data_IF_803076679468
#
_entry.id   IF_803076679468
#
_cell.length_a   1.000
_cell.length_b   1.000
_cell.length_c   1.000
_cell.angle_alpha   90.00
_cell.angle_beta   90.00
_cell.angle_gamma   90.00
#
_symmetry.space_group_name_H-M   'P 1'
#
loop_
_entity.id
_entity.type
_entity.pdbx_description
1 polymer ?
#
# COMPACT_ATOMS: atom_id res chain seq x y z
N UNK A 1 -0.06 -42.83 -60.68
CA UNK A 1 -0.66 -42.13 -59.42
C UNK A 1 0.11 -42.52 -58.43
N UNK A 2 0.92 -42.26 -57.89
CA UNK A 2 1.59 -42.78 -56.90
C UNK A 2 1.76 -42.20 -54.96
N UNK A 3 0.87 -42.87 -54.18
CA UNK A 3 0.61 -41.36 -53.50
C UNK A 3 1.22 -42.11 -52.10
N UNK A 4 2.57 -41.25 -51.87
CA UNK A 4 3.53 -41.54 -50.69
C UNK A 4 2.69 -41.47 -49.21
N UNK A 5 2.95 -42.43 -48.55
CA UNK A 5 2.39 -42.36 -47.07
C UNK A 5 3.77 -41.44 -46.47
N UNK A 6 3.54 -40.65 -46.13
CA UNK A 6 4.49 -40.19 -44.89
C UNK A 6 4.62 -40.41 -43.25
N UNK A 7 5.80 -40.77 -43.21
CA UNK A 7 5.90 -41.06 -42.28
C UNK A 7 6.08 -40.75 -40.79
N UNK A 8 5.21 -40.54 -40.07
CA UNK A 8 4.73 -39.37 -38.86
C UNK A 8 5.80 -39.55 -38.00
N UNK A 9 7.12 -38.51 -38.20
CA UNK A 9 7.87 -38.37 -36.56
C UNK A 9 7.46 -38.09 -35.78
N UNK A 10 7.82 -39.47 -34.91
CA UNK A 10 7.26 -39.10 -33.60
C UNK A 10 8.14 -38.12 -32.72
N UNK A 11 7.84 -37.14 -31.84
CA UNK A 11 8.38 -36.32 -30.91
C UNK A 11 8.31 -37.49 -29.58
N UNK A 12 9.90 -37.83 -28.74
CA UNK A 12 9.20 -38.33 -27.93
C UNK A 12 8.58 -37.54 -26.87
N UNK A 13 7.17 -37.54 -26.43
CA UNK A 13 6.95 -36.78 -25.69
C UNK A 13 7.65 -37.04 -23.91
N UNK A 14 8.13 -35.20 -23.52
CA UNK A 14 8.88 -35.27 -22.13
C UNK A 14 7.95 -36.31 -20.89
N UNK A 15 8.56 -37.10 -20.94
CA UNK A 15 7.55 -37.61 -19.16
C UNK A 15 7.87 -36.67 -18.14
N UNK A 16 6.87 -35.78 -17.73
CA UNK A 16 6.84 -35.51 -16.67
C UNK A 16 6.51 -35.90 -15.64
N UNK A 17 7.48 -36.15 -14.77
CA UNK A 17 7.68 -37.09 -13.50
C UNK A 17 6.78 -36.44 -12.93
N UNK A 18 5.21 -36.70 -12.00
CA UNK A 18 5.27 -36.10 -10.68
C UNK A 18 5.44 -35.76 -9.84
N UNK A 19 6.41 -36.75 -9.36
CA UNK A 19 7.30 -36.83 -8.25
C UNK A 19 8.20 -35.38 -7.85
N UNK A 20 8.00 -34.53 -8.49
CA UNK A 20 9.29 -33.43 -8.16
C UNK A 20 7.96 -32.22 -7.50
N UNK A 21 6.80 -32.61 -7.00
CA UNK A 21 6.22 -31.88 -6.30
C UNK A 21 5.73 -31.52 -5.01
N UNK A 22 6.61 -32.61 -4.36
CA UNK A 22 6.52 -32.85 -2.91
C UNK A 22 7.99 -32.11 -2.28
N UNK A 23 7.59 -30.30 -2.56
CA UNK A 23 8.86 -29.80 -1.26
C UNK A 23 8.44 -30.38 -0.49
N UNK A 24 9.51 -30.32 0.59
CA UNK A 24 9.53 -31.19 2.06
C UNK A 24 8.58 -29.96 2.73
N UNK A 25 8.03 -30.07 3.47
CA UNK A 25 7.27 -29.60 4.74
C UNK A 25 8.11 -28.67 5.41
N UNK A 26 9.05 -28.71 5.47
CA UNK A 26 10.48 -28.46 6.15
C UNK A 26 10.97 -27.17 5.47
N UNK A 27 10.66 -27.51 4.26
CA UNK A 27 11.54 -26.70 3.34
C UNK A 27 10.17 -25.44 2.92
N UNK A 28 9.35 -25.85 2.79
CA UNK A 28 8.05 -24.79 2.29
C UNK A 28 7.79 -23.77 3.88
N UNK A 29 7.87 -24.70 5.06
CA UNK A 29 8.31 -23.87 6.53
C UNK A 29 9.52 -22.92 6.18
N UNK A 30 10.17 -23.06 6.34
CA UNK A 30 11.57 -22.30 5.94
C UNK A 30 11.52 -21.09 4.92
N UNK A 31 10.66 -21.75 3.74
CA UNK A 31 10.28 -20.44 3.02
C UNK A 31 9.60 -19.29 3.28
N UNK A 32 8.23 -19.99 3.79
CA UNK A 32 7.13 -18.92 4.53
C UNK A 32 8.05 -17.83 6.00
N UNK A 33 8.78 -18.61 6.66
CA UNK A 33 9.36 -18.35 7.56
C UNK A 33 9.81 -16.49 7.29
N UNK A 34 11.30 -16.81 6.14
CA UNK A 34 12.10 -16.33 5.78
C UNK A 34 11.15 -14.83 4.85
N UNK A 35 10.10 -15.52 3.57
CA UNK A 35 9.10 -14.39 3.43
C UNK A 35 8.68 -13.59 4.32
N UNK A 36 8.01 -13.90 5.68
CA UNK A 36 7.33 -13.22 6.70
C UNK A 36 8.26 -12.23 6.96
N UNK A 37 9.43 -12.60 7.14
CA UNK A 37 10.65 -11.60 7.99
C UNK A 37 11.02 -10.55 6.94
N UNK A 38 10.82 -10.78 5.59
CA UNK A 38 11.54 -10.08 4.90
C UNK A 38 10.01 -8.59 4.98
N UNK A 39 8.83 -9.67 4.58
CA UNK A 39 7.37 -8.19 5.23
C UNK A 39 7.54 -7.70 6.37
N UNK A 40 7.95 -8.52 7.78
CA UNK A 40 8.29 -7.49 9.20
C UNK A 40 9.28 -6.10 8.59
N UNK A 41 10.54 -6.74 7.72
CA UNK A 41 11.39 -5.69 7.88
C UNK A 41 11.07 -4.81 6.61
N UNK A 42 10.60 -5.12 5.35
CA UNK A 42 10.13 -3.98 4.50
C UNK A 42 8.89 -3.44 5.11
N UNK A 43 7.99 -3.66 5.72
CA UNK A 43 6.61 -3.04 6.40
C UNK A 43 6.63 -1.73 6.84
N UNK A 44 6.76 -0.85 6.30
CA UNK A 44 6.82 0.90 6.41
C UNK A 44 6.08 0.30 7.74
N UNK A 45 6.25 0.82 9.27
CA UNK A 45 5.71 0.41 10.38
C UNK A 45 5.87 2.51 10.49
N UNK A 46 5.43 2.75 10.33
CA UNK A 46 5.11 4.13 10.87
C UNK A 46 4.59 4.52 12.21
N UNK A 47 5.89 4.85 13.01
CA UNK A 47 5.80 5.09 14.62
C UNK A 47 4.60 5.84 14.82
N UNK A 48 3.56 5.22 15.46
CA UNK A 48 2.25 5.75 14.79
C UNK A 48 1.68 6.80 16.23
N UNK A 49 3.07 6.91 17.11
CA UNK A 49 3.21 8.27 18.25
C UNK A 49 5.00 8.19 18.57
N UNK A 50 5.43 8.77 18.24
CA UNK A 50 6.98 8.90 19.23
C UNK A 50 8.08 9.55 18.05
N UNK A 51 8.74 10.05 18.97
CA UNK A 51 9.64 11.52 18.25
C UNK A 51 10.75 10.51 17.05
N UNK A 52 10.66 9.27 16.81
CA UNK A 52 10.98 8.61 15.94
C UNK A 52 10.50 7.77 14.80
N UNK A 53 8.87 8.24 14.68
CA UNK A 53 8.15 8.27 14.01
C UNK A 53 8.21 8.72 12.31
N UNK A 54 9.77 9.16 12.79
CA UNK A 54 9.68 10.26 11.30
C UNK A 54 11.66 9.72 11.14
N UNK A 55 11.73 8.89 10.39
CA UNK A 55 13.17 7.96 10.25
C UNK A 55 13.92 8.89 10.96
N UNK A 56 14.77 8.48 11.43
CA UNK A 56 16.40 8.81 12.19
C UNK A 56 16.90 10.00 11.92
N UNK A 57 16.72 10.94 12.00
CA UNK A 57 17.67 11.86 11.23
C UNK A 57 18.66 12.55 11.95
N UNK A 58 19.25 11.77 11.55
CA UNK A 58 21.12 12.47 12.13
C UNK A 58 21.29 13.72 11.93
N UNK A 59 20.21 14.54 12.61
CA UNK A 59 19.86 15.57 12.04
C UNK A 59 19.51 16.18 13.42
N UNK A 60 20.30 16.35 14.53
CA UNK A 60 18.93 17.11 15.93
C UNK A 60 18.21 18.49 16.22
N UNK A 61 17.96 19.06 14.73
CA UNK A 61 17.49 20.10 14.80
C UNK A 61 16.06 20.43 13.90
N UNK A 62 15.94 19.40 13.44
CA UNK A 62 14.38 19.57 12.56
C UNK A 62 13.44 18.36 13.39
N UNK A 63 12.80 18.54 14.72
CA UNK A 63 11.61 18.59 14.93
C UNK A 63 10.71 19.44 13.95
N UNK A 64 9.06 18.85 14.12
CA UNK A 64 8.19 19.16 13.65
C UNK A 64 7.47 20.72 13.39
N UNK A 65 8.70 21.61 13.75
CA UNK A 65 8.78 22.75 13.68
C UNK A 65 9.40 23.46 12.43
N UNK A 66 10.14 22.32 11.35
CA UNK A 66 10.23 22.59 9.88
C UNK A 66 9.14 23.44 9.40
N UNK A 67 7.96 23.27 9.63
CA UNK A 67 7.01 24.41 8.94
C UNK A 67 7.10 25.71 9.75
N UNK A 68 7.92 25.61 10.39
CA UNK A 68 7.69 27.34 11.18
C UNK A 68 8.65 28.36 10.41
N UNK A 69 9.30 27.83 9.56
CA UNK A 69 10.33 28.23 8.76
C UNK A 69 10.03 29.13 7.26
N UNK A 70 8.54 29.26 7.08
CA UNK A 70 8.11 30.29 6.48
C UNK A 70 8.99 31.59 7.00
N UNK A 71 9.85 31.97 6.16
CA UNK A 71 10.72 33.45 6.11
C UNK A 71 10.21 33.77 4.88
N UNK A 72 9.10 34.79 4.85
CA UNK A 72 9.05 35.28 3.83
C UNK A 72 10.61 35.94 3.16
N UNK A 73 11.02 36.05 1.10
CA UNK A 73 11.98 36.51 0.92
C UNK A 73 12.07 38.20 1.30
N UNK A 74 11.15 38.68 2.26
CA UNK A 74 11.43 39.96 2.65
C UNK A 74 11.47 40.06 4.36
N UNK A 75 12.20 38.75 4.52
CA UNK A 75 12.30 38.60 6.16
C UNK A 75 11.77 39.04 7.69
N UNK A 76 9.72 39.15 6.70
CA UNK A 76 9.20 39.61 7.82
C UNK A 76 8.46 38.43 8.37
N UNK A 77 8.35 37.87 9.73
CA UNK A 77 7.62 37.25 10.12
C UNK A 77 6.36 37.03 10.29
N UNK A 78 5.71 36.35 9.78
CA UNK A 78 4.34 36.46 9.75
C UNK A 78 3.20 35.67 10.89
N UNK A 79 2.64 36.55 11.10
CA UNK A 79 1.64 36.36 12.64
C UNK A 79 0.89 35.11 12.31
N UNK A 80 1.17 33.60 12.52
CA UNK A 80 0.68 32.96 12.72
C UNK A 80 -0.98 32.73 13.55
N UNK A 81 -1.92 32.54 12.59
CA UNK A 81 -3.27 32.58 13.33
C UNK A 81 -3.17 31.24 14.12
N UNK A 82 -3.87 31.65 15.66
CA UNK A 82 -4.15 30.76 16.68
C UNK A 82 -4.39 29.51 15.83
N UNK A 83 -4.98 29.19 15.25
CA UNK A 83 -5.80 27.94 14.28
C UNK A 83 -4.19 27.38 13.93
N UNK A 84 -3.53 28.03 13.35
CA UNK A 84 -2.17 27.33 12.60
C UNK A 84 -1.59 26.68 13.65
N UNK A 85 -1.50 27.64 14.53
CA UNK A 85 -0.22 27.72 16.21
C UNK A 85 -1.17 26.51 16.44
N UNK A 86 -2.28 25.78 16.88
CA UNK A 86 -2.82 24.61 17.36
C UNK A 86 -2.83 23.72 16.99
N UNK A 87 -2.73 23.48 15.41
CA UNK A 87 -2.55 22.54 14.36
C UNK A 87 -1.24 21.83 14.63
N UNK A 88 -0.42 22.92 14.74
CA UNK A 88 1.29 22.45 14.73
C UNK A 88 1.66 22.16 16.24
N UNK A 89 0.83 22.61 17.15
CA UNK A 89 1.51 22.17 18.65
C UNK A 89 0.65 21.01 19.44
N UNK A 90 -0.65 20.75 18.89
CA UNK A 90 -1.53 19.56 19.01
C UNK A 90 -1.87 18.85 17.84
N UNK A 91 -1.03 17.70 17.50
CA UNK A 91 -1.43 16.69 16.62
C UNK A 91 -2.29 15.98 16.46
N UNK A 92 -3.00 15.79 16.18
CA UNK A 92 -4.60 15.23 16.56
C UNK A 92 -4.56 13.90 15.50
N UNK A 93 -4.96 12.96 16.05
CA UNK A 93 -5.03 11.66 15.01
C UNK A 93 -6.16 12.06 14.01
N UNK A 94 -5.96 11.22 12.61
CA UNK A 94 -7.37 11.14 11.67
C UNK A 94 -9.21 10.24 12.30
N UNK A 95 -8.52 9.70 13.16
CA UNK A 95 -9.96 9.26 14.10
C UNK A 95 -10.15 10.27 15.10
N UNK A 96 -9.83 11.58 15.61
CA UNK A 96 -10.33 12.08 16.49
C UNK A 96 -10.89 13.64 15.65
N UNK A 97 -9.96 13.45 14.31
CA UNK A 97 -10.55 14.57 13.50
C UNK A 97 -11.81 14.43 12.97
N UNK A 98 -11.87 13.18 12.58
CA UNK A 98 -13.19 12.67 11.93
C UNK A 98 -14.52 12.70 13.53
N UNK A 99 -14.50 12.50 14.25
CA UNK A 99 -14.89 12.78 15.37
C UNK A 99 -15.44 14.46 15.39
N UNK A 100 -14.56 15.01 15.48
CA UNK A 100 -14.74 16.87 15.66
C UNK A 100 -15.64 17.13 14.34
N UNK A 101 -15.22 16.68 13.10
CA UNK A 101 -15.96 17.28 11.81
C UNK A 101 -17.50 16.67 11.89
N UNK A 102 -18.00 16.56 12.51
CA UNK A 102 -19.83 16.12 12.87
C UNK A 102 -20.02 15.91 11.18
N UNK A 103 -19.66 15.16 10.72
CA UNK A 103 -20.03 14.65 8.97
C UNK A 103 -21.71 14.32 8.73
N UNK A 104 -22.24 14.01 9.65
CA UNK A 104 -23.35 13.44 9.86
C UNK A 104 -24.26 14.54 9.85
N UNK A 105 -23.72 15.30 10.74
CA UNK A 105 -24.67 16.87 10.74
C UNK A 105 -24.83 17.97 10.16
N UNK A 106 -23.51 17.89 8.71
CA UNK A 106 -23.82 18.38 7.85
C UNK A 106 -25.12 18.45 6.83
N UNK A 107 -25.37 19.24 6.26
CA UNK A 107 -26.78 19.32 5.13
C UNK A 107 -26.57 18.69 4.36
N UNK A 108 -27.18 17.70 4.05
CA UNK A 108 -27.50 16.38 2.97
C UNK A 108 -27.02 17.33 1.13
N UNK A 109 -27.05 18.86 1.21
CA UNK A 109 -26.33 19.35 0.17
C UNK A 109 -25.06 19.30 -0.05
N UNK A 110 -24.42 19.48 1.15
CA UNK A 110 -22.86 19.23 1.00
C UNK A 110 -22.25 18.11 0.90
N UNK A 111 -21.44 17.98 -0.42
CA UNK A 111 -21.28 16.76 -0.87
C UNK A 111 -20.18 16.59 0.76
N UNK A 112 -20.04 15.74 1.32
CA UNK A 112 -18.97 14.49 2.45
C UNK A 112 -18.85 13.38 1.92
N UNK A 113 -17.51 13.23 2.74
CA UNK A 113 -17.11 11.59 2.60
C UNK A 113 -18.06 10.74 3.26
N UNK A 114 -18.83 10.97 3.58
CA UNK A 114 -20.23 9.80 3.81
C UNK A 114 -21.24 9.84 2.34
N UNK A 115 -21.22 10.47 1.81
CA UNK A 115 -22.09 11.04 0.13
C UNK A 115 -21.22 10.75 -0.86
N UNK A 116 -20.24 10.81 -0.64
CA UNK A 116 -19.37 10.73 -1.79
C UNK A 116 -19.27 9.37 -2.17
N UNK A 117 -20.50 9.31 -3.11
CA UNK A 117 -20.61 7.83 -3.80
C UNK A 117 -20.40 8.09 -6.01
N UNK A 118 -19.55 7.16 -5.82
CA UNK A 118 -19.42 6.52 -7.53
C UNK A 118 -21.00 6.25 -7.78
N UNK A 119 -21.26 6.83 -9.33
CA UNK A 119 -22.04 6.44 -9.58
C UNK A 119 -21.21 4.75 -10.20
N UNK A 120 -22.33 3.84 -10.49
CA UNK A 120 -22.69 2.20 -10.69
C UNK A 120 -21.94 2.02 -12.61
N UNK A 121 -20.29 1.41 -12.32
CA UNK A 121 -19.98 1.19 -13.59
C UNK A 121 -20.95 0.85 -14.68
N UNK A 122 -20.46 1.59 -15.82
CA UNK A 122 -21.11 1.38 -16.83
C UNK A 122 -20.60 0.41 -17.90
N UNK A 123 -19.31 -0.28 -17.31
CA UNK A 123 -18.67 -1.60 -18.12
C UNK A 123 -19.14 -2.74 -17.74
N UNK A 124 -19.07 -3.68 -18.46
CA UNK A 124 -19.30 -5.53 -17.62
C UNK A 124 -17.66 -5.21 -16.88
N UNK A 125 -18.08 -6.48 -15.91
CA UNK A 125 -16.84 -7.18 -15.40
C UNK A 125 -16.07 -7.59 -16.39
N UNK A 126 -14.73 -7.83 -16.02
CA UNK A 126 -13.82 -8.63 -16.68
C UNK A 126 -13.47 -9.74 -15.82
N UNK A 127 -13.74 -10.60 -16.18
CA UNK A 127 -13.31 -11.90 -15.23
C UNK A 127 -11.92 -12.23 -15.06
N UNK A 128 -10.91 -11.49 -14.09
CA UNK A 128 -9.72 -12.42 -14.43
C UNK A 128 -9.07 -13.24 -13.32
N UNK A 129 -7.97 -14.67 -13.98
CA UNK A 129 -8.10 -15.81 -12.95
C UNK A 129 -7.73 -15.26 -11.42
N UNK A 130 -8.28 -15.16 -10.63
CA UNK A 130 -8.09 -15.38 -9.68
C UNK A 130 -6.42 -15.72 -8.69
N UNK A 131 -6.01 -16.67 -9.73
CA UNK A 131 -4.20 -17.43 -9.26
C UNK A 131 -3.80 -16.62 -10.50
N UNK A 132 -3.25 -15.87 -9.20
CA UNK A 132 -1.99 -14.88 -9.48
C UNK A 132 -0.95 -15.46 -10.16
N UNK A 133 -1.09 -14.65 -11.51
CA UNK A 133 0.43 -14.82 -12.25
C UNK A 133 2.01 -14.74 -11.85
N UNK A 134 1.81 -15.14 -10.42
CA UNK A 134 3.05 -15.09 -9.27
C UNK A 134 2.98 -16.05 -7.92
N UNK A 135 2.09 -17.27 -8.43
CA UNK A 135 1.49 -18.31 -7.77
C UNK A 135 2.43 -19.45 -8.46
N UNK A 136 3.89 -19.57 -7.46
CA UNK A 136 4.86 -20.76 -7.81
C UNK A 136 3.57 -22.30 -7.92
N UNK A 137 4.15 -23.50 -8.37
CA UNK A 137 3.17 -24.94 -8.37
C UNK A 137 3.25 -25.50 -6.76
#
# INVERSE_FOLDING_TARGET
MAIALKKDRRQPVRAANPASIIADSEYVARRVKRHLNDLERTNYTEPTTGPSAYGEAEDETKGPTALSKDEDPTGRKRKRSMAVRSLLMYRKNFATLLAESQLRDKPAGEPSYLTAAAPPSQRPPMPLCSRDIWSPP
#
